data_IF_097205260840
#
_entry.id   IF_097205260840
#
_cell.length_a   1.000
_cell.length_b   1.000
_cell.length_c   1.000
_cell.angle_alpha   90.00
_cell.angle_beta   90.00
_cell.angle_gamma   90.00
#
_symmetry.space_group_name_H-M   'P 1'
#
loop_
_entity.id
_entity.type
_entity.pdbx_description
1 polymer ?
#
# COMPACT_ATOMS: atom_id res chain seq x y z
N UNK A 1 6.47 -19.03 4.64
CA UNK A 1 4.73 -18.41 4.09
C UNK A 1 4.86 -17.29 4.33
N UNK A 2 4.22 -15.93 3.97
CA UNK A 2 4.45 -14.65 3.58
C UNK A 2 3.59 -14.14 4.16
N UNK A 3 2.77 -13.17 4.98
CA UNK A 3 1.81 -12.57 5.38
C UNK A 3 2.07 -10.98 4.79
N UNK A 4 1.10 -10.92 3.81
CA UNK A 4 1.11 -9.35 3.06
C UNK A 4 -0.20 -9.60 2.70
N UNK A 5 -0.52 -7.79 3.05
CA UNK A 5 -1.99 -7.23 2.40
C UNK A 5 -1.34 -7.37 0.54
N UNK A 6 -2.20 -6.82 -0.05
CA UNK A 6 -2.00 -6.64 -1.12
C UNK A 6 -1.24 -5.25 -1.73
N UNK A 7 -1.84 -4.71 -0.90
CA UNK A 7 -1.08 -2.95 -1.21
C UNK A 7 0.22 -3.03 -0.36
N UNK A 8 0.60 -3.71 0.09
CA UNK A 8 2.42 -4.35 0.88
C UNK A 8 3.01 -4.69 -0.22
N UNK A 9 2.18 -5.73 -1.20
CA UNK A 9 2.58 -6.34 -1.97
C UNK A 9 3.08 -5.38 -2.91
N UNK A 10 2.28 -4.74 -3.64
CA UNK A 10 2.32 -3.96 -4.34
C UNK A 10 3.28 -2.83 -4.43
N UNK A 11 3.33 -2.30 -2.67
CA UNK A 11 4.43 -1.80 -2.15
C UNK A 11 6.27 -2.04 -2.63
N UNK A 12 5.96 -3.18 -2.39
CA UNK A 12 7.47 -4.22 -2.57
C UNK A 12 7.62 -4.21 -4.02
N UNK A 13 6.77 -4.28 -4.99
CA UNK A 13 6.67 -4.02 -6.36
C UNK A 13 6.69 -2.76 -7.07
N UNK A 14 7.25 -1.49 -6.31
CA UNK A 14 6.85 -0.24 -6.64
C UNK A 14 5.63 -0.06 -7.43
N UNK A 15 4.48 -0.13 -6.88
CA UNK A 15 3.36 -0.16 -8.14
C UNK A 15 2.01 -0.12 -6.63
N UNK A 16 2.33 0.62 -5.70
CA UNK A 16 1.29 0.98 -4.50
C UNK A 16 0.29 1.91 -5.41
N UNK A 17 1.14 2.63 -5.83
CA UNK A 17 -0.04 4.35 -6.28
C UNK A 17 -1.06 3.50 -7.44
N UNK A 18 -2.67 3.60 -7.20
CA UNK A 18 -3.46 3.28 -8.52
C UNK A 18 -3.08 4.26 -9.94
N UNK A 19 -1.73 5.01 -9.72
CA UNK A 19 -1.63 6.69 -10.93
C UNK A 19 0.25 5.74 -11.23
N UNK A 20 0.41 6.38 -11.95
CA UNK A 20 1.84 6.48 -12.21
C UNK A 20 2.73 7.97 -11.77
N UNK A 21 3.72 8.13 -11.40
CA UNK A 21 4.14 8.74 -10.87
C UNK A 21 4.90 9.85 -11.68
N UNK A 22 4.65 9.71 -13.16
CA UNK A 22 5.52 10.04 -14.03
C UNK A 22 4.76 12.10 -14.32
N UNK A 23 4.02 12.47 -13.83
CA UNK A 23 3.46 13.53 -13.83
C UNK A 23 3.87 14.51 -12.78
N UNK A 24 4.49 13.48 -11.80
CA UNK A 24 4.61 14.69 -10.46
C UNK A 24 5.55 15.63 -10.72
N UNK A 25 6.76 15.20 -11.44
CA UNK A 25 8.05 15.59 -11.72
C UNK A 25 7.91 17.09 -12.84
N UNK A 26 6.20 16.99 -13.28
CA UNK A 26 6.00 17.98 -14.76
C UNK A 26 5.01 19.05 -14.47
N UNK A 27 5.28 19.54 -13.04
CA UNK A 27 4.19 21.09 -11.93
C UNK A 27 4.64 22.20 -12.82
N UNK A 28 5.56 22.32 -13.52
CA UNK A 28 6.31 23.55 -13.64
C UNK A 28 6.44 24.36 -14.81
N UNK A 29 5.82 25.00 -15.65
CA UNK A 29 5.53 25.71 -16.50
C UNK A 29 5.70 26.94 -17.02
N UNK A 30 6.88 27.92 -16.23
CA UNK A 30 6.84 29.23 -16.11
C UNK A 30 6.06 30.34 -17.46
N UNK A 31 6.56 29.95 -18.65
CA UNK A 31 6.07 30.52 -19.48
C UNK A 31 4.81 29.56 -20.34
N UNK A 32 4.30 28.37 -19.71
CA UNK A 32 3.07 27.88 -20.37
C UNK A 32 3.84 27.17 -21.24
N UNK A 33 2.77 26.11 -21.91
CA UNK A 33 3.03 25.37 -22.59
C UNK A 33 2.54 25.63 -23.85
N UNK A 34 3.09 25.69 -25.49
CA UNK A 34 2.57 25.91 -26.86
C UNK A 34 1.71 24.81 -26.80
N UNK A 35 1.16 24.97 -27.65
CA UNK A 35 -0.61 23.62 -28.14
C UNK A 35 0.41 22.42 -28.31
N UNK A 36 1.67 22.09 -29.41
CA UNK A 36 2.29 21.27 -29.92
C UNK A 36 2.75 20.84 -28.35
N UNK A 37 3.65 21.49 -27.60
CA UNK A 37 3.71 20.78 -26.55
C UNK A 37 3.19 19.99 -25.81
N UNK A 38 1.85 20.34 -25.64
CA UNK A 38 0.63 19.84 -24.30
C UNK A 38 0.26 18.76 -25.34
N UNK A 39 0.20 18.75 -26.52
CA UNK A 39 -0.37 17.21 -27.11
C UNK A 39 0.98 16.32 -27.03
N UNK A 40 2.13 16.66 -26.99
CA UNK A 40 3.55 15.83 -27.08
C UNK A 40 3.24 15.07 -25.30
N UNK A 41 3.14 16.03 -24.32
CA UNK A 41 2.83 15.88 -22.99
C UNK A 41 1.83 14.86 -22.88
N UNK A 42 0.29 15.24 -23.41
CA UNK A 42 -0.81 14.37 -23.04
C UNK A 42 -0.37 13.12 -23.75
N UNK A 43 0.20 12.82 -25.20
CA UNK A 43 0.38 11.47 -25.61
C UNK A 43 1.74 10.30 -24.76
N UNK A 44 2.79 11.29 -23.82
CA UNK A 44 3.33 10.58 -23.32
C UNK A 44 2.86 10.12 -21.38
N UNK A 45 1.75 11.00 -21.28
CA UNK A 45 1.60 10.71 -19.86
C UNK A 45 0.34 9.39 -20.11
N UNK A 46 -0.08 9.24 -21.46
CA UNK A 46 -0.97 8.25 -21.84
C UNK A 46 -0.55 6.82 -21.67
N UNK A 47 0.90 7.31 -22.63
CA UNK A 47 2.12 5.89 -22.36
C UNK A 47 2.10 5.29 -21.25
N UNK A 48 2.55 6.26 -20.38
CA UNK A 48 3.28 5.84 -19.03
C UNK A 48 2.33 5.67 -17.64
N UNK A 49 0.46 5.89 -18.61
CA UNK A 49 -0.22 5.33 -17.26
C UNK A 49 -0.16 3.91 -17.77
N UNK A 50 -0.28 4.01 -19.19
CA UNK A 50 -0.75 2.27 -19.90
C UNK A 50 -0.14 1.43 -19.47
N UNK A 51 1.51 1.92 -19.22
CA UNK A 51 2.19 0.83 -18.81
C UNK A 51 2.45 0.95 -17.74
N UNK A 52 2.45 1.77 -16.31
CA UNK A 52 2.39 1.66 -15.38
C UNK A 52 0.68 0.46 -15.40
N UNK A 53 -0.09 1.11 -15.49
CA UNK A 53 -1.54 0.46 -15.21
C UNK A 53 -1.11 -1.23 -15.94
N UNK A 54 -0.61 -1.92 -16.90
CA UNK A 54 -0.31 -2.95 -17.28
C UNK A 54 0.67 -3.44 -16.29
N UNK A 55 1.77 -3.09 -15.18
CA UNK A 55 2.66 -3.78 -14.35
C UNK A 55 1.85 -3.49 -13.41
N UNK A 56 1.09 -2.43 -13.17
CA UNK A 56 0.47 -3.00 -11.57
C UNK A 56 -0.69 -4.34 -11.92
N UNK A 57 -1.66 -4.47 -12.94
CA UNK A 57 -2.69 -5.54 -12.92
C UNK A 57 -1.84 -6.67 -13.56
N UNK A 58 -0.67 -6.99 -13.42
CA UNK A 58 0.75 -8.05 -13.76
C UNK A 58 0.66 -8.18 -12.37
N UNK A 59 1.42 -7.85 -11.24
CA UNK A 59 1.84 -7.55 -10.12
C UNK A 59 0.11 -7.89 -8.92
N UNK A 60 -0.90 -7.70 -9.22
CA UNK A 60 -2.17 -7.86 -8.56
C UNK A 60 -2.25 -9.26 -9.20
N UNK A 61 -2.41 -9.52 -10.65
CA UNK A 61 -2.43 -10.92 -11.02
C UNK A 61 -1.64 -12.24 -9.93
N UNK A 62 -0.52 -11.61 -9.65
CA UNK A 62 0.78 -12.20 -9.04
C UNK A 62 0.18 -12.74 -7.99
N UNK A 63 0.01 -11.75 -7.27
CA UNK A 63 -0.27 -11.75 -5.51
C UNK A 63 -1.60 -12.96 -5.72
N UNK A 64 -2.56 -12.91 -6.49
CA UNK A 64 -3.49 -13.65 -6.39
C UNK A 64 -2.96 -15.27 -6.76
N UNK A 65 -2.34 -15.49 -7.52
CA UNK A 65 -1.27 -16.66 -7.60
C UNK A 65 -0.72 -17.15 -6.54
N UNK A 66 -0.23 -16.10 -5.84
CA UNK A 66 1.17 -16.63 -4.99
C UNK A 66 -0.01 -16.90 -3.87
N UNK A 67 -0.83 -16.24 -3.41
CA UNK A 67 -2.16 -16.58 -2.50
C UNK A 67 -2.87 -18.14 -3.27
N UNK A 68 -3.59 -18.06 -4.13
CA UNK A 68 -3.68 -19.53 -4.39
C UNK A 68 -3.03 -20.89 -3.87
N UNK A 69 -1.67 -20.57 -4.45
CA UNK A 69 -0.18 -21.71 -4.24
C UNK A 69 -0.35 -21.46 -2.57
N UNK A 70 -0.92 -20.54 -1.80
CA UNK A 70 -0.49 -20.49 -0.63
C UNK A 70 0.87 -19.90 0.25
N UNK A 71 1.84 -19.60 -0.99
CA UNK A 71 2.87 -19.00 -0.66
C UNK A 71 2.62 -17.89 0.29
N UNK A 72 1.52 -16.90 0.12
CA UNK A 72 1.33 -15.85 0.50
C UNK A 72 -0.05 -16.11 1.35
N UNK A 73 -0.20 -15.42 2.65
CA UNK A 73 -1.25 -15.54 3.42
C UNK A 73 -1.66 -14.00 3.59
N UNK A 74 -2.91 -13.56 3.42
CA UNK A 74 -3.67 -12.27 3.43
C UNK A 74 -3.72 -12.07 4.92
N UNK A 75 -3.39 -10.96 5.33
CA UNK A 75 -3.25 -10.31 6.35
C UNK A 75 -4.99 -10.20 6.72
N UNK A 76 -5.11 -10.59 8.09
CA UNK A 76 -6.62 -10.24 8.99
C UNK A 76 -6.49 -8.50 9.18
N UNK A 77 -7.25 -8.33 9.23
CA UNK A 77 -7.87 -6.80 9.45
C UNK A 77 -7.33 -6.49 11.22
N UNK A 78 -7.54 -7.09 12.05
CA UNK A 78 -6.85 -7.10 13.52
C UNK A 78 -5.31 -7.43 13.15
N UNK A 79 -4.39 -8.30 12.59
CA UNK A 79 -2.90 -8.17 12.36
C UNK A 79 -2.91 -6.54 12.03
N UNK A 80 -3.18 -5.80 10.81
CA UNK A 80 -3.04 -4.80 9.85
C UNK A 80 -3.13 -3.23 11.28
N UNK A 81 -4.11 -3.95 12.40
CA UNK A 81 -4.36 -3.43 13.15
C UNK A 81 -3.28 -2.89 14.29
N UNK A 82 -3.05 -4.05 14.65
CA UNK A 82 -1.75 -4.52 15.55
C UNK A 82 -0.44 -3.78 15.02
N UNK A 83 -0.44 -4.06 13.77
CA UNK A 83 1.05 -3.63 13.21
C UNK A 83 0.80 -2.28 13.01
N UNK A 84 -0.05 -1.53 12.79
CA UNK A 84 -0.24 -0.16 12.85
C UNK A 84 -0.18 0.49 14.14
N UNK A 85 -0.45 0.11 15.14
CA UNK A 85 -0.51 0.20 16.28
C UNK A 85 1.12 -0.26 16.69
N UNK A 86 2.32 -0.49 16.24
CA UNK A 86 3.15 -1.38 17.23
C UNK A 86 4.21 -0.51 16.58
N UNK A 87 4.03 -0.71 15.29
CA UNK A 87 5.32 0.04 14.01
C UNK A 87 4.91 1.42 13.81
N UNK A 88 3.90 2.30 14.14
CA UNK A 88 3.77 3.59 13.42
C UNK A 88 4.32 4.29 14.22
N UNK A 89 4.59 5.42 13.68
CA UNK A 89 4.96 6.66 14.41
C UNK A 89 4.19 7.53 14.97
N UNK A 90 4.40 7.49 16.62
CA UNK A 90 3.42 7.45 17.83
C UNK A 90 2.54 9.41 17.46
N UNK A 91 3.25 9.85 16.95
CA UNK A 91 2.73 11.34 16.34
C UNK A 91 1.54 11.25 15.42
N UNK A 92 1.37 10.32 14.69
CA UNK A 92 0.37 9.99 13.19
C UNK A 92 -0.57 9.48 14.08
N UNK A 93 -1.99 10.47 14.07
CA UNK A 93 -3.34 10.14 14.07
C UNK A 93 -3.20 8.54 13.84
N UNK A 94 -3.16 7.51 12.49
CA UNK A 94 -3.92 6.71 12.19
C UNK A 94 -3.49 5.67 13.12
N UNK A 95 -2.07 5.77 13.78
CA UNK A 95 -1.31 5.00 14.79
C UNK A 95 -1.71 5.37 16.00
N UNK A 96 -2.37 6.21 17.08
CA UNK A 96 -2.94 6.79 18.32
C UNK A 96 -4.24 6.01 17.97
N UNK A 97 -5.09 6.62 16.60
CA UNK A 97 -6.36 5.94 16.68
C UNK A 97 -6.55 4.13 16.50
N UNK A 98 -5.43 3.66 16.28
CA UNK A 98 -5.03 1.91 15.82
C UNK A 98 -4.79 1.69 17.51
N UNK A 99 -4.18 1.90 18.34
CA UNK A 99 -3.41 2.27 19.90
C UNK A 99 -5.16 2.33 20.53
N UNK A 100 -6.09 2.95 20.57
CA UNK A 100 -6.84 3.47 21.13
C UNK A 100 -8.59 2.07 20.82
N UNK A 101 -8.12 1.99 18.97
CA UNK A 101 -9.16 0.47 19.48
C UNK A 101 -8.49 -0.81 19.87
N UNK A 102 -7.34 -1.04 19.66
CA UNK A 102 -6.91 -2.07 20.85
C UNK A 102 -6.90 -2.11 21.67
N UNK A 103 -7.08 -0.76 22.52
CA UNK A 103 -7.12 -0.76 23.97
C UNK A 103 -8.37 -1.20 23.75
N UNK A 104 -9.82 -0.20 23.46
CA UNK A 104 -11.41 -0.62 23.41
C UNK A 104 -11.71 -2.33 22.98
N UNK A 105 -10.96 -2.91 22.50
CA UNK A 105 -11.00 -4.30 22.50
C UNK A 105 -10.38 -5.46 23.11
N UNK A 106 -9.31 -4.72 24.33
CA UNK A 106 -8.43 -5.34 24.79
C UNK A 106 -7.47 -6.57 24.22
N UNK A 107 -7.20 -5.72 23.04
CA UNK A 107 -6.03 -6.63 21.75
C UNK A 107 -4.93 -5.96 22.35
N UNK A 108 -3.86 -6.74 23.33
CA UNK A 108 -2.54 -6.66 23.55
C UNK A 108 -1.64 -6.03 22.27
N UNK A 109 -1.57 -5.25 21.67
CA UNK A 109 -0.45 -4.83 20.56
C UNK A 109 0.92 -4.18 21.33
N UNK A 110 1.47 -4.27 22.31
CA UNK A 110 2.71 -3.70 23.04
C UNK A 110 3.45 -5.03 23.18
N UNK A 111 3.03 -6.21 23.37
CA UNK A 111 3.60 -7.82 23.52
C UNK A 111 3.72 -8.63 22.20
N UNK A 112 2.87 -7.49 21.25
CA UNK A 112 2.38 -8.90 20.09
C UNK A 112 4.06 -9.21 19.70
N UNK A 113 4.19 -10.07 19.65
CA UNK A 113 5.96 -11.17 19.49
C UNK A 113 5.31 -11.70 17.99
N UNK A 114 4.37 -12.59 17.55
CA UNK A 114 4.44 -13.53 16.91
C UNK A 114 2.90 -13.90 16.26
N UNK A 115 2.59 -13.84 15.16
CA UNK A 115 1.09 -13.78 14.27
C UNK A 115 0.24 -14.86 14.95
N UNK A 116 0.57 -15.75 15.70
CA UNK A 116 -0.46 -17.06 16.87
C UNK A 116 -1.02 -16.70 18.09
N UNK A 117 -0.27 -15.48 18.63
CA UNK A 117 -0.33 -14.35 19.63
C UNK A 117 -1.53 -13.57 20.22
N UNK A 118 -2.44 -13.20 19.18
CA UNK A 118 -3.23 -11.94 19.51
C UNK A 118 -4.38 -12.32 20.08
N UNK A 119 -4.91 -13.79 20.24
CA UNK A 119 -5.88 -14.18 20.99
C UNK A 119 -6.07 -14.13 22.58
N UNK A 120 -6.81 -13.10 23.10
CA UNK A 120 -7.21 -13.04 24.41
C UNK A 120 -6.07 -13.14 25.69
N UNK A 121 -5.24 -12.49 26.47
CA UNK A 121 -4.50 -12.56 28.00
C UNK A 121 -6.22 -12.41 28.29
N UNK A 122 -6.40 -13.63 29.24
CA UNK A 122 -8.12 -13.96 29.67
C UNK A 122 -8.23 -12.96 30.48
#
# INVERSE_FOLDING_TARGET
MQRLTLDEYLAFNGVFSPISDYTLDKCRFPHGLSERQKKALERDVLKHAAEYQEKRNAAIKEYERLVSIGEIEPKDRIQVLIERAKYGHPDNMSTQAARRVCKKRGIDWENYTDWNSYIKVS
#
